data_IF_585470042985
#
_entry.id   IF_585470042985
#
_cell.length_a   1.000
_cell.length_b   1.000
_cell.length_c   1.000
_cell.angle_alpha   90.00
_cell.angle_beta   90.00
_cell.angle_gamma   90.00
#
_symmetry.space_group_name_H-M   'P 1'
#
loop_
_entity.id
_entity.type
_entity.pdbx_description
1 polymer ?
#
# COMPACT_ATOMS: atom_id res chain seq x y z
N UNK A 1 -24.63 -23.24 -11.23
CA UNK A 1 -23.26 -22.63 -9.71
C UNK A 1 -22.02 -22.21 -10.38
N UNK A 2 -21.98 -21.25 -10.10
CA UNK A 2 -21.06 -20.28 -10.23
C UNK A 2 -19.73 -20.87 -10.37
N UNK A 3 -19.26 -21.19 -9.39
CA UNK A 3 -18.03 -21.35 -8.91
C UNK A 3 -17.17 -22.25 -9.95
N UNK A 4 -17.46 -23.06 -10.94
CA UNK A 4 -17.12 -23.39 -11.97
C UNK A 4 -16.35 -22.35 -13.38
N UNK A 5 -17.85 -21.23 -13.33
CA UNK A 5 -17.23 -20.06 -14.02
C UNK A 5 -16.25 -19.42 -13.47
N UNK A 6 -16.04 -18.91 -12.48
CA UNK A 6 -14.91 -18.12 -11.75
C UNK A 6 -13.54 -18.47 -11.85
N UNK A 7 -13.69 -19.97 -11.75
CA UNK A 7 -12.02 -20.64 -11.95
C UNK A 7 -11.82 -20.54 -13.29
N UNK A 8 -12.81 -20.94 -13.85
CA UNK A 8 -12.48 -20.75 -15.53
C UNK A 8 -12.37 -19.03 -16.07
N UNK A 9 -12.99 -17.82 -15.32
CA UNK A 9 -12.78 -16.86 -15.54
C UNK A 9 -10.65 -16.84 -14.95
N UNK A 10 -10.68 -17.12 -13.69
CA UNK A 10 -9.12 -16.86 -13.15
C UNK A 10 -8.23 -18.25 -13.93
N UNK A 11 -8.45 -19.10 -14.20
CA UNK A 11 -7.60 -19.74 -15.15
C UNK A 11 -7.13 -19.09 -16.88
N UNK A 12 -8.35 -18.59 -17.08
CA UNK A 12 -8.18 -17.88 -18.51
C UNK A 12 -6.87 -16.90 -18.08
N UNK A 13 -7.25 -15.89 -17.30
CA UNK A 13 -6.39 -14.90 -16.59
C UNK A 13 -5.00 -15.20 -16.85
N UNK A 14 -4.75 -15.82 -15.80
CA UNK A 14 -3.19 -16.47 -15.54
C UNK A 14 -2.79 -17.42 -16.86
N UNK A 15 -3.75 -17.77 -17.91
CA UNK A 15 -3.03 -18.37 -18.77
C UNK A 15 -2.58 -17.51 -20.11
N UNK A 16 -3.47 -16.04 -19.67
CA UNK A 16 -2.79 -15.03 -21.01
C UNK A 16 -1.73 -14.63 -20.98
N UNK A 17 -0.75 -14.64 -21.66
CA UNK A 17 0.58 -14.73 -21.65
C UNK A 17 0.76 -13.02 -21.72
N UNK A 18 -0.18 -12.06 -21.99
CA UNK A 18 1.15 -10.39 -21.43
C UNK A 18 0.22 -10.43 -20.34
N UNK A 19 -0.16 -10.73 -19.17
CA UNK A 19 -0.90 -11.07 -17.69
C UNK A 19 0.35 -11.76 -17.11
N UNK A 20 0.11 -13.04 -17.38
CA UNK A 20 2.10 -13.80 -16.97
C UNK A 20 3.06 -12.39 -17.22
N UNK A 21 3.74 -12.21 -18.10
CA UNK A 21 4.51 -11.84 -18.68
C UNK A 21 4.48 -10.22 -17.69
N UNK A 22 3.55 -9.54 -17.90
CA UNK A 22 3.40 -8.92 -16.50
C UNK A 22 3.34 -8.97 -14.72
N UNK A 23 3.02 -9.62 -14.69
CA UNK A 23 3.07 -10.53 -13.11
C UNK A 23 4.69 -10.52 -13.15
N UNK A 24 5.61 -11.59 -13.83
CA UNK A 24 6.73 -11.82 -13.74
C UNK A 24 7.31 -10.67 -13.13
N UNK A 25 7.33 -9.76 -14.49
CA UNK A 25 8.04 -8.13 -14.21
C UNK A 25 8.46 -7.67 -12.85
N UNK A 26 6.94 -7.95 -12.04
CA UNK A 26 6.99 -7.15 -10.72
C UNK A 26 7.20 -7.54 -10.12
N UNK A 27 6.93 -9.27 -9.89
CA UNK A 27 8.14 -10.49 -8.50
C UNK A 27 9.04 -10.25 -8.34
N UNK A 28 9.52 -9.39 -7.16
CA UNK A 28 10.87 -9.35 -6.72
C UNK A 28 11.28 -7.60 -7.58
N UNK A 29 10.71 -6.98 -7.57
CA UNK A 29 10.39 -5.72 -7.80
C UNK A 29 10.73 -4.70 -6.03
N UNK A 30 11.94 -4.21 -5.92
CA UNK A 30 12.26 -3.75 -4.57
C UNK A 30 10.84 -2.21 -4.78
N UNK A 31 10.43 -2.26 -3.58
CA UNK A 31 9.75 -1.23 -3.15
C UNK A 31 10.74 -0.16 -3.27
N UNK A 32 10.35 1.14 -3.52
CA UNK A 32 11.30 2.49 -3.16
C UNK A 32 10.92 3.37 -2.29
N UNK A 33 11.81 3.05 -1.25
CA UNK A 33 11.77 3.13 0.27
C UNK A 33 12.65 4.49 0.02
N UNK A 34 13.30 4.89 -0.82
CA UNK A 34 14.28 5.90 -0.64
C UNK A 34 13.78 7.59 -0.29
N UNK A 35 12.49 7.63 -0.15
CA UNK A 35 11.94 9.07 0.04
C UNK A 35 11.43 8.69 1.55
N UNK A 36 11.47 7.44 2.76
CA UNK A 36 11.23 7.18 3.83
C UNK A 36 12.67 7.20 4.65
N UNK A 37 13.70 6.81 3.80
CA UNK A 37 15.07 5.95 3.94
C UNK A 37 15.47 7.62 4.31
N UNK A 38 15.26 8.63 3.23
CA UNK A 38 15.97 10.49 3.59
C UNK A 38 15.27 10.60 5.23
N UNK A 39 13.99 10.60 5.28
CA UNK A 39 12.96 11.21 6.08
C UNK A 39 13.84 10.83 7.68
N UNK A 40 14.13 9.36 7.42
CA UNK A 40 14.53 8.44 8.96
C UNK A 40 15.69 8.89 8.73
N UNK A 41 16.58 8.74 8.26
CA UNK A 41 18.29 9.69 8.27
C UNK A 41 18.15 10.97 8.92
N UNK A 42 17.48 12.06 8.23
CA UNK A 42 16.94 13.54 8.84
C UNK A 42 16.68 13.52 10.59
N UNK A 43 15.59 12.63 10.61
CA UNK A 43 15.24 12.71 12.10
C UNK A 43 16.91 12.06 12.90
N UNK A 44 16.69 11.16 12.57
CA UNK A 44 18.42 10.11 13.40
C UNK A 44 19.54 11.40 13.33
N UNK A 45 19.15 11.94 12.39
CA UNK A 45 20.75 13.03 12.43
C UNK A 45 20.43 14.49 13.43
N UNK A 46 18.81 14.65 13.10
CA UNK A 46 18.66 15.87 14.03
C UNK A 46 18.39 15.46 16.11
N UNK A 47 17.79 14.34 15.95
CA UNK A 47 18.00 13.63 17.42
C UNK A 47 19.11 13.47 17.52
N UNK A 48 20.44 13.07 16.86
CA UNK A 48 22.02 13.29 17.77
C UNK A 48 22.48 14.51 17.66
N UNK A 49 21.91 15.36 16.80
CA UNK A 49 22.60 16.89 17.37
C UNK A 49 21.74 17.15 18.79
N UNK A 50 20.52 17.56 18.99
CA UNK A 50 19.86 17.40 20.17
C UNK A 50 20.69 16.96 21.47
N UNK A 51 21.07 15.10 21.39
CA UNK A 51 21.58 14.66 22.24
C UNK A 51 22.48 15.36 22.05
N UNK A 52 23.38 15.81 21.53
CA UNK A 52 24.87 16.29 21.81
C UNK A 52 24.98 17.60 22.78
N UNK A 53 23.76 18.73 22.28
CA UNK A 53 23.30 19.65 23.25
C UNK A 53 23.15 19.20 24.19
N UNK A 54 22.10 18.55 24.63
CA UNK A 54 21.53 17.99 25.57
C UNK A 54 23.04 17.61 26.94
N UNK A 55 23.73 16.70 26.36
CA UNK A 55 24.67 16.10 27.04
C UNK A 55 25.93 17.63 27.21
N UNK A 56 25.97 18.53 26.46
CA UNK A 56 26.97 19.73 26.65
C UNK A 56 25.95 20.34 27.95
N UNK A 57 24.73 20.88 27.95
CA UNK A 57 23.87 21.61 28.67
C UNK A 57 23.59 20.90 29.85
N UNK A 58 23.83 19.93 30.22
CA UNK A 58 23.70 18.75 31.57
C UNK A 58 25.50 19.21 32.15
N UNK A 59 26.85 18.73 31.01
CA UNK A 59 27.93 19.02 31.58
C UNK A 59 27.98 20.64 31.78
N UNK A 60 27.78 21.82 31.89
CA UNK A 60 27.75 23.02 31.65
C UNK A 60 27.19 23.41 33.41
N UNK A 61 26.01 22.64 33.27
CA UNK A 61 24.92 22.83 34.84
C UNK A 61 26.20 22.59 35.79
N UNK A 62 26.57 20.61 36.00
CA UNK A 62 27.32 19.73 36.49
C UNK A 62 28.74 21.19 36.86
N UNK A 63 29.31 21.34 35.71
CA UNK A 63 30.65 22.35 36.05
C UNK A 63 30.34 23.65 36.67
N UNK A 64 29.14 24.05 36.95
CA UNK A 64 28.81 25.44 37.41
C UNK A 64 29.46 26.05 38.72
N UNK A 65 30.42 27.14 38.64
CA UNK A 65 30.90 26.84 39.86
C UNK A 65 30.07 27.15 41.22
N UNK A 66 30.28 26.97 42.18
CA UNK A 66 29.19 26.87 43.70
C UNK A 66 29.59 29.03 44.00
N UNK A 67 30.60 29.75 43.75
CA UNK A 67 30.51 30.91 43.93
C UNK A 67 29.97 31.93 42.84
N UNK A 68 29.07 31.35 41.77
CA UNK A 68 28.47 31.99 40.62
C UNK A 68 27.67 32.86 40.59
N UNK A 69 28.03 34.42 40.46
CA UNK A 69 26.82 34.94 40.70
C UNK A 69 25.36 34.98 40.26
N UNK A 70 24.89 34.87 40.78
CA UNK A 70 22.64 34.44 40.56
C UNK A 70 23.21 33.11 40.11
N UNK A 71 23.53 31.58 40.37
CA UNK A 71 23.90 30.87 40.18
C UNK A 71 22.39 30.06 40.17
N UNK A 72 21.74 30.19 40.92
CA UNK A 72 20.46 29.42 41.68
C UNK A 72 19.60 29.57 39.89
N UNK A 73 19.45 30.87 40.00
CA UNK A 73 18.95 31.36 38.38
C UNK A 73 19.29 30.86 37.15
N UNK A 74 20.55 30.95 37.05
CA UNK A 74 21.01 30.59 35.88
C UNK A 74 20.90 28.99 35.85
N UNK A 75 21.29 28.01 37.18
CA UNK A 75 20.90 26.56 36.87
C UNK A 75 19.24 26.66 36.37
N UNK A 76 18.01 27.51 36.79
CA UNK A 76 17.10 27.32 36.52
C UNK A 76 17.01 27.71 35.05
N UNK A 77 17.28 28.58 34.51
CA UNK A 77 17.04 28.68 33.10
C UNK A 77 17.81 27.50 32.27
N UNK A 78 18.61 27.07 32.56
CA UNK A 78 19.45 25.96 32.02
C UNK A 78 18.81 24.68 32.05
N UNK A 79 18.09 24.67 33.52
CA UNK A 79 16.83 23.17 33.36
C UNK A 79 15.69 23.43 32.47
N UNK A 80 15.04 24.95 32.55
CA UNK A 80 14.46 25.12 31.01
C UNK A 80 14.52 24.58 29.82
N UNK A 81 15.87 25.14 29.72
CA UNK A 81 16.73 24.27 28.47
C UNK A 81 16.73 22.87 27.93
N UNK A 82 16.65 22.46 29.38
CA UNK A 82 17.33 20.94 29.24
C UNK A 82 15.92 19.76 29.02
N UNK A 83 14.79 20.84 30.09
CA UNK A 83 13.53 20.25 29.42
C UNK A 83 13.00 20.27 28.19
N UNK A 84 13.10 21.56 27.48
CA UNK A 84 12.59 21.53 26.13
C UNK A 84 13.64 20.84 24.85
N UNK A 85 14.91 20.30 25.52
CA UNK A 85 15.20 19.48 24.81
C UNK A 85 14.94 17.78 24.87
N UNK A 86 14.96 17.58 25.64
CA UNK A 86 13.80 16.34 25.89
C UNK A 86 12.90 16.58 25.63
N UNK A 87 11.74 17.18 25.22
CA UNK A 87 10.62 17.98 24.66
C UNK A 87 10.80 17.46 23.13
N UNK A 88 12.00 17.82 22.30
CA UNK A 88 12.27 17.55 21.27
C UNK A 88 12.80 16.15 20.72
N UNK A 89 13.51 15.78 21.83
CA UNK A 89 13.93 14.25 21.76
C UNK A 89 12.62 13.04 21.71
N UNK A 90 11.58 13.61 22.51
CA UNK A 90 10.68 12.15 22.28
C UNK A 90 9.80 12.44 20.77
N UNK A 91 9.76 13.72 20.68
CA UNK A 91 8.91 14.32 19.16
C UNK A 91 9.79 13.45 18.35
N UNK A 92 10.91 13.27 18.54
CA UNK A 92 11.84 12.85 17.65
C UNK A 92 12.14 11.64 17.09
N UNK A 93 11.68 10.90 18.50
CA UNK A 93 11.66 9.41 18.72
C UNK A 93 10.37 9.55 18.26
N UNK A 94 9.25 9.48 18.42
CA UNK A 94 7.98 8.97 17.67
C UNK A 94 8.16 9.25 16.34
N UNK A 95 8.66 10.35 15.87
CA UNK A 95 8.57 10.20 14.59
C UNK A 95 9.43 9.53 13.47
N UNK A 96 10.31 9.22 14.50
CA UNK A 96 11.41 8.13 13.59
C UNK A 96 10.51 6.65 13.86
N UNK A 97 9.67 6.38 15.37
CA UNK A 97 9.05 5.62 15.09
C UNK A 97 7.79 5.23 14.01
N UNK A 98 7.15 6.14 13.80
CA UNK A 98 6.42 6.32 12.88
C UNK A 98 6.76 6.26 11.29
N UNK A 99 8.03 6.85 11.06
CA UNK A 99 8.57 6.33 9.63
C UNK A 99 9.16 5.09 9.65
N UNK A 100 9.67 4.34 10.74
CA UNK A 100 9.79 2.79 10.27
C UNK A 100 8.33 1.95 10.60
N UNK A 101 7.31 2.51 11.00
CA UNK A 101 6.05 1.33 10.75
C UNK A 101 5.83 1.93 10.13
N UNK A 102 5.69 3.12 8.50
CA UNK A 102 5.20 3.30 7.52
C UNK A 102 6.39 2.53 6.14
N UNK A 103 7.72 2.64 6.57
CA UNK A 103 8.64 1.72 5.77
C UNK A 103 8.13 0.63 5.88
N UNK A 104 8.04 -0.42 7.06
CA UNK A 104 7.76 -1.66 7.72
C UNK A 104 6.31 -2.26 6.52
N UNK A 105 5.19 -1.33 6.63
CA UNK A 105 4.04 -1.51 6.20
C UNK A 105 3.88 -1.63 4.54
N UNK A 106 5.14 -0.47 4.10
CA UNK A 106 4.66 -0.77 2.65
C UNK A 106 5.92 -2.04 2.12
N UNK A 107 6.97 -2.15 2.76
CA UNK A 107 8.03 -3.66 2.83
C UNK A 107 6.98 -4.89 2.38
N UNK A 108 6.26 -4.98 3.47
CA UNK A 108 5.04 -5.86 4.17
C UNK A 108 4.17 -5.85 2.64
N UNK A 109 3.42 -5.06 2.47
CA UNK A 109 2.50 -5.25 1.45
C UNK A 109 3.42 -5.20 0.10
N UNK A 110 4.24 -5.06 -0.09
CA UNK A 110 4.96 -5.83 -1.27
C UNK A 110 5.47 -6.90 -1.31
N UNK A 111 5.85 -8.07 -0.64
CA UNK A 111 6.14 -9.17 -0.21
C UNK A 111 4.66 -9.64 0.18
N UNK A 112 3.31 -9.31 0.53
CA UNK A 112 2.32 -10.10 0.44
C UNK A 112 2.14 -10.25 -1.27
N UNK A 113 2.34 -9.17 -2.35
CA UNK A 113 2.03 -9.00 -3.56
C UNK A 113 3.03 -10.13 -4.55
N UNK A 114 3.95 -9.87 -4.07
CA UNK A 114 4.97 -11.11 -4.51
C UNK A 114 4.69 -12.47 -4.57
N UNK A 115 4.17 -12.94 -3.42
CA UNK A 115 3.37 -14.05 -2.68
C UNK A 115 2.43 -14.61 -3.58
N UNK A 116 1.31 -13.23 -3.74
CA UNK A 116 0.11 -13.71 -4.18
C UNK A 116 -0.17 -13.81 -6.05
N UNK A 117 1.17 -13.06 -6.62
CA UNK A 117 1.71 -13.22 -8.20
C UNK A 117 1.93 -14.67 -8.38
N UNK A 118 2.99 -15.19 -7.79
CA UNK A 118 3.67 -16.48 -7.00
C UNK A 118 2.43 -17.53 -7.21
N UNK A 119 1.40 -17.22 -6.79
CA UNK A 119 -0.36 -18.24 -6.42
C UNK A 119 -0.64 -18.35 -7.80
N UNK A 120 -0.96 -16.91 -8.34
CA UNK A 120 -1.30 -16.65 -9.41
C UNK A 120 -0.84 -17.42 -10.52
N UNK A 121 0.61 -17.15 -10.86
CA UNK A 121 0.97 -17.95 -11.83
C UNK A 121 0.95 -19.82 -11.99
N UNK A 122 0.89 -20.00 -10.97
CA UNK A 122 1.02 -21.51 -10.53
C UNK A 122 -0.95 -21.66 -10.30
N UNK A 123 -1.61 -21.05 -10.21
CA UNK A 123 -3.24 -21.26 -9.62
C UNK A 123 -3.65 -22.60 -10.27
N UNK A 124 -3.77 -22.53 -11.82
CA UNK A 124 -4.42 -23.63 -12.24
C UNK A 124 -3.53 -25.22 -11.61
N UNK A 125 -2.57 -25.06 -11.89
CA UNK A 125 -1.86 -26.36 -11.22
C UNK A 125 -2.29 -26.60 -9.65
N UNK A 126 -2.25 -25.66 -8.65
CA UNK A 126 -2.53 -25.55 -7.16
C UNK A 126 -3.90 -26.25 -7.65
N UNK A 127 -5.13 -25.16 -8.20
CA UNK A 127 -6.32 -25.55 -7.75
C UNK A 127 -6.85 -27.10 -7.82
N UNK A 128 -6.10 -27.78 -8.71
CA UNK A 128 -6.50 -28.73 -9.01
C UNK A 128 -5.73 -30.20 -8.17
N UNK A 129 -5.28 -29.69 -7.17
CA UNK A 129 -4.32 -30.71 -6.20
C UNK A 129 -4.72 -30.39 -4.98
N UNK A 130 -5.76 -29.25 -4.12
CA UNK A 130 -5.76 -29.01 -3.29
C UNK A 130 -7.58 -29.50 -2.74
N UNK A 131 -7.57 -29.44 -1.38
CA UNK A 131 -9.15 -29.65 -0.93
C UNK A 131 -9.73 -28.63 -1.53
N UNK A 132 -11.05 -29.16 -0.97
CA UNK A 132 -12.13 -28.07 -1.10
C UNK A 132 -12.40 -27.08 -0.03
N UNK A 133 -11.68 -26.75 0.74
CA UNK A 133 -11.63 -26.41 2.20
C UNK A 133 -10.56 -25.36 1.40
N UNK A 134 -9.36 -25.89 1.06
CA UNK A 134 -8.49 -24.61 0.45
C UNK A 134 -9.09 -24.13 -0.31
N UNK A 135 -9.66 -24.77 -1.56
CA UNK A 135 -10.01 -24.38 -2.73
C UNK A 135 -10.63 -22.75 -2.40
N UNK A 136 -11.68 -23.23 -0.97
CA UNK A 136 -12.43 -22.09 -0.80
C UNK A 136 -11.16 -20.87 -0.15
N UNK A 137 -10.99 -21.08 0.86
CA UNK A 137 -9.78 -20.37 1.51
C UNK A 137 -8.80 -19.66 0.52
N UNK A 138 -8.86 -20.19 -0.96
CA UNK A 138 -7.81 -19.64 -1.60
C UNK A 138 -8.61 -18.35 -2.73
N UNK A 139 -9.88 -18.57 -2.74
CA UNK A 139 -10.56 -18.02 -3.77
C UNK A 139 -10.79 -16.71 -3.11
N UNK A 140 -11.41 -17.24 -2.02
CA UNK A 140 -11.64 -16.07 -0.62
C UNK A 140 -10.77 -15.46 -0.42
N UNK A 141 -9.24 -15.38 -0.81
CA UNK A 141 -8.33 -14.78 -0.53
C UNK A 141 -7.59 -13.99 -1.49
N UNK A 142 -8.03 -14.55 -2.76
CA UNK A 142 -7.82 -13.84 -4.15
C UNK A 142 -8.77 -12.97 -4.32
N UNK A 143 -10.20 -12.96 -3.90
CA UNK A 143 -11.43 -12.56 -4.61
C UNK A 143 -12.11 -11.46 -3.37
N UNK A 144 -12.62 -10.43 -3.84
CA UNK A 144 -12.48 -9.54 -2.98
C UNK A 144 -14.40 -9.50 -3.05
N UNK A 145 -15.16 -9.64 -4.69
CA UNK A 145 -16.48 -9.76 -4.60
C UNK A 145 -16.21 -10.30 -5.95
N UNK A 146 -17.58 -10.85 -6.07
CA UNK A 146 -18.16 -11.82 -7.84
C UNK A 146 -19.30 -10.83 -7.84
N UNK A 147 -19.83 -10.64 -8.81
CA UNK A 147 -21.35 -9.56 -9.56
C UNK A 147 -21.74 -10.78 -10.49
N UNK A 148 -22.79 -10.99 -10.36
CA UNK A 148 -23.41 -11.88 -11.34
C UNK A 148 -25.11 -10.80 -12.16
N UNK A 149 -24.99 -11.28 -13.25
CA UNK A 149 -26.35 -10.83 -13.75
C UNK A 149 -27.53 -11.61 -13.18
N UNK A 150 -28.57 -11.19 -13.15
CA UNK A 150 -29.98 -11.64 -12.83
C UNK A 150 -30.25 -12.51 -14.23
N UNK A 151 -30.72 -13.67 -13.57
CA UNK A 151 -31.21 -14.99 -14.45
C UNK A 151 -31.80 -14.48 -15.64
N UNK A 152 -32.62 -13.16 -15.84
CA UNK A 152 -33.45 -12.53 -16.83
C UNK A 152 -32.65 -11.91 -17.91
N UNK A 153 -31.41 -11.34 -17.43
CA UNK A 153 -30.95 -10.47 -18.58
C UNK A 153 -29.71 -11.24 -19.28
N UNK A 154 -29.38 -12.52 -18.93
CA UNK A 154 -28.13 -12.69 -19.74
C UNK A 154 -27.77 -14.76 -19.71
N UNK A 155 -27.78 -15.22 -20.87
CA UNK A 155 -26.65 -16.50 -20.74
C UNK A 155 -25.76 -16.87 -19.95
N UNK A 156 -25.27 -15.87 -19.11
CA UNK A 156 -24.00 -15.86 -18.62
C UNK A 156 -24.08 -15.70 -17.19
N UNK A 157 -24.28 -16.20 -15.88
CA UNK A 157 -24.57 -15.96 -14.30
C UNK A 157 -23.43 -14.64 -14.15
N UNK A 158 -22.05 -14.76 -14.98
CA UNK A 158 -20.97 -14.17 -14.26
C UNK A 158 -21.01 -12.72 -15.04
N UNK A 159 -20.65 -11.97 -14.03
CA UNK A 159 -20.67 -10.55 -14.62
C UNK A 159 -19.06 -10.02 -14.75
N UNK A 160 -18.78 -9.60 -13.15
CA UNK A 160 -17.29 -9.64 -12.85
C UNK A 160 -16.59 -9.91 -11.72
N UNK A 161 -15.17 -10.02 -11.68
CA UNK A 161 -14.55 -10.61 -10.49
C UNK A 161 -13.79 -9.38 -10.09
N UNK A 162 -13.67 -8.70 -8.85
CA UNK A 162 -12.98 -8.04 -8.15
C UNK A 162 -12.07 -8.80 -7.24
N UNK A 163 -10.80 -8.46 -7.65
CA UNK A 163 -9.54 -9.03 -6.42
C UNK A 163 -9.21 -8.03 -5.80
N UNK A 164 -8.56 -9.20 -4.19
CA UNK A 164 -8.25 -8.53 -3.33
C UNK A 164 -6.71 -7.44 -3.73
N UNK A 165 -6.21 -7.54 -5.18
CA UNK A 165 -5.02 -7.25 -5.31
C UNK A 165 -5.09 -6.24 -6.74
N UNK A 166 -3.78 -5.30 -6.71
CA UNK A 166 -4.15 -5.13 -8.58
C UNK A 166 -3.53 -6.11 -9.27
N UNK A 167 -4.47 -5.57 -10.36
CA UNK A 167 -4.00 -6.96 -11.55
C UNK A 167 -3.67 -6.05 -13.11
N UNK A 168 -2.75 -6.69 -14.06
CA UNK A 168 -2.52 -5.64 -14.77
C UNK A 168 -2.62 -6.39 -16.06
N UNK A 169 -3.56 -5.41 -16.95
CA UNK A 169 -3.89 -5.73 -18.20
C UNK A 169 -3.44 -4.70 -19.07
N UNK A 170 -2.89 -4.35 -20.54
CA UNK A 170 -2.27 -3.79 -21.77
C UNK A 170 -1.62 -2.47 -20.86
N UNK A 171 -0.88 -2.81 -19.39
CA UNK A 171 -0.07 -1.84 -19.54
C UNK A 171 -0.49 -0.96 -18.07
N UNK A 172 -2.04 -0.99 -17.91
CA UNK A 172 -3.21 -0.43 -16.84
C UNK A 172 -2.96 -1.68 -15.72
N UNK A 173 -3.35 -0.62 -14.68
CA UNK A 173 -3.89 -1.27 -13.15
C UNK A 173 -5.23 -1.48 -13.23
N UNK A 174 -5.15 -2.60 -12.66
CA UNK A 174 -7.02 -2.93 -12.66
C UNK A 174 -7.48 -3.96 -11.57
N UNK A 175 -8.44 -3.64 -10.96
CA UNK A 175 -9.05 -4.40 -9.54
C UNK A 175 -10.07 -5.82 -10.25
N UNK A 176 -10.51 -4.79 -11.26
CA UNK A 176 -11.92 -5.58 -11.48
C UNK A 176 -11.86 -6.61 -13.39
N UNK A 177 -12.13 -7.37 -12.98
CA UNK A 177 -12.20 -8.24 -14.33
C UNK A 177 -13.41 -8.41 -15.33
N UNK A 178 -13.95 -7.63 -16.17
CA UNK A 178 -15.59 -7.86 -16.68
C UNK A 178 -15.46 -9.32 -17.75
N UNK A 179 -16.70 -10.10 -17.25
CA UNK A 179 -16.63 -11.26 -17.62
C UNK A 179 -17.66 -11.56 -18.94
N UNK A 180 -16.70 -12.06 -20.40
CA UNK A 180 -18.15 -11.86 -21.26
C UNK A 180 -17.40 -13.28 -22.45
N UNK A 181 -18.37 -14.07 -22.16
CA UNK A 181 -18.37 -15.48 -22.80
C UNK A 181 -17.50 -15.23 -24.54
N UNK A 182 -16.33 -15.88 -24.79
CA UNK A 182 -15.68 -15.51 -26.08
C UNK A 182 -15.16 -14.05 -26.41
N UNK A 183 -15.11 -13.38 -25.81
CA UNK A 183 -13.91 -11.95 -25.72
C UNK A 183 -13.96 -10.99 -24.40
N UNK A 184 -12.08 -11.60 -24.60
CA UNK A 184 -11.54 -10.85 -23.13
C UNK A 184 -11.83 -9.78 -23.23
N UNK A 185 -12.54 -9.32 -21.96
CA UNK A 185 -12.71 -8.42 -21.30
C UNK A 185 -12.64 -7.12 -21.78
N UNK A 186 -13.80 -6.53 -21.55
CA UNK A 186 -13.71 -4.82 -21.49
C UNK A 186 -12.62 -4.61 -19.82
N UNK A 187 -11.87 -3.18 -19.92
CA UNK A 187 -11.44 -2.82 -18.97
C UNK A 187 -12.08 -1.64 -18.34
N UNK A 188 -12.88 -1.97 -16.92
CA UNK A 188 -13.14 -1.00 -16.33
C UNK A 188 -11.67 -0.39 -15.40
N UNK A 189 -11.25 0.80 -15.79
CA UNK A 189 -10.39 1.28 -14.82
C UNK A 189 -10.80 2.23 -13.61
N UNK A 190 -10.94 1.39 -12.32
CA UNK A 190 -11.31 2.18 -11.18
C UNK A 190 -9.79 2.86 -11.25
N UNK A 191 -10.37 4.50 -11.40
CA UNK A 191 -8.98 4.88 -10.84
C UNK A 191 -8.65 5.04 -9.49
N UNK A 192 -7.55 4.78 -9.17
CA UNK A 192 -6.82 4.19 -7.80
C UNK A 192 -6.57 5.57 -7.12
N UNK A 193 -7.30 6.69 -6.53
CA UNK A 193 -7.14 7.40 -5.46
C UNK A 193 -5.60 7.66 -5.91
N UNK A 194 -5.06 8.25 -6.35
CA UNK A 194 -3.47 8.55 -5.96
C UNK A 194 -3.86 9.46 -4.81
N UNK A 195 -2.95 8.89 -3.83
CA UNK A 195 -3.35 10.20 -2.61
C UNK A 195 -3.64 11.81 -2.54
N UNK A 196 -4.52 11.92 -1.71
CA UNK A 196 -5.06 13.23 -1.49
C UNK A 196 -4.94 14.36 -2.48
N UNK A 197 -6.02 14.13 -2.58
CA UNK A 197 -7.12 14.99 -3.67
C UNK A 197 -7.89 15.86 -2.64
N UNK A 198 -7.75 17.00 -2.21
CA UNK A 198 -7.87 17.80 -1.18
C UNK A 198 -9.58 18.48 -1.99
N UNK A 199 -9.86 18.19 -3.01
CA UNK A 199 -11.28 18.23 -3.97
C UNK A 199 -11.50 17.39 -4.53
N UNK A 200 -12.73 16.73 -4.09
CA UNK A 200 -14.07 16.34 -4.80
C UNK A 200 -14.48 16.67 -5.86
N UNK A 201 -14.32 16.24 -7.22
CA UNK A 201 -15.00 17.10 -8.30
C UNK A 201 -16.20 15.90 -9.05
N UNK A 202 -16.91 15.82 -8.55
CA UNK A 202 -17.80 14.82 -9.14
C UNK A 202 -18.49 15.42 -10.83
N UNK A 203 -17.40 14.82 -11.65
CA UNK A 203 -18.42 15.05 -12.91
C UNK A 203 -19.03 13.56 -13.13
N UNK A 204 -20.61 14.44 -13.40
CA UNK A 204 -21.67 13.77 -14.25
C UNK A 204 -21.10 13.71 -15.57
N UNK A 205 -20.97 12.60 -16.66
CA UNK A 205 -20.80 12.12 -17.58
C UNK A 205 -22.23 12.11 -17.96
N UNK A 206 -22.69 12.90 -19.11
CA UNK A 206 -24.46 12.70 -19.10
C UNK A 206 -23.90 12.11 -20.35
N UNK A 207 -23.76 10.90 -21.05
CA UNK A 207 -24.14 9.66 -22.23
C UNK A 207 -24.65 10.49 -23.39
N UNK A 208 -25.75 11.46 -22.98
CA UNK A 208 -26.16 11.56 -24.29
C UNK A 208 -25.71 13.20 -25.06
N UNK A 209 -24.53 13.30 -24.79
CA UNK A 209 -23.86 14.69 -25.26
C UNK A 209 -22.77 14.12 -26.10
N UNK A 210 -22.33 12.50 -26.21
CA UNK A 210 -21.58 12.36 -27.78
C UNK A 210 -21.87 12.06 -28.82
N UNK A 211 -22.13 13.21 -29.54
CA UNK A 211 -22.51 13.14 -30.90
C UNK A 211 -21.38 12.65 -31.71
N UNK A 212 -21.22 11.69 -32.09
CA UNK A 212 -20.59 10.97 -33.18
C UNK A 212 -20.90 10.73 -34.80
N UNK A 213 -20.57 12.21 -34.78
CA UNK A 213 -21.18 12.73 -36.16
C UNK A 213 -19.93 13.86 -36.39
N UNK A 214 -18.67 13.38 -36.90
CA UNK A 214 -17.76 13.99 -37.82
C UNK A 214 -17.42 12.84 -38.88
#
# INVERSE_FOLDING_TARGET
DIEPLVIEAVKELVSDKYFAKEIEKRIGVQTDTTAIDKELANYESKLKEVDLNKARLEREIDNLPVDTRFRERKIHDMTLRLDGLYDTIVELEERIEDAKLRKNSIEMEAITLDNIYKLMLNFGKLYDIISDEEKKSLITYLIKEIQIYPNEESEQPLKSIEFNFPIYRDGQEVRRLLWEKGNTVETVCLLSKLHEAKHHVNVRLDMDEMDLTA
#
